data_IF_243802053080
#
_entry.id   IF_243802053080
#
_cell.length_a   1.000
_cell.length_b   1.000
_cell.length_c   1.000
_cell.angle_alpha   90.00
_cell.angle_beta   90.00
_cell.angle_gamma   90.00
#
_symmetry.space_group_name_H-M   'P 1'
#
loop_
_entity.id
_entity.type
_entity.pdbx_description
1 polymer ?
#
# COMPACT_ATOMS: atom_id res chain seq x y z
N UNK A 1 -11.07 -2.03 0.53
CA UNK A 1 -9.71 -1.32 0.73
C UNK A 1 -9.97 -0.12 0.00
N UNK A 2 -9.79 1.25 0.78
CA UNK A 2 -9.96 2.63 -0.75
C UNK A 2 -8.75 3.14 -0.57
N UNK A 3 -8.58 3.48 -2.20
CA UNK A 3 -7.69 4.10 -2.93
C UNK A 3 -7.48 5.46 -2.64
N UNK A 4 -5.96 6.10 -2.64
CA UNK A 4 -5.44 7.42 -1.44
C UNK A 4 -4.64 7.72 -2.70
N UNK A 5 -4.39 9.31 -3.02
CA UNK A 5 -3.40 9.49 -4.21
C UNK A 5 -1.92 9.98 -3.33
N UNK A 6 -1.11 10.45 -4.12
CA UNK A 6 0.25 11.00 -3.91
C UNK A 6 0.08 11.92 -2.54
N UNK A 7 -0.84 13.29 -3.28
CA UNK A 7 -0.87 13.85 -1.68
C UNK A 7 -1.30 13.27 -0.29
N UNK A 8 -2.57 12.22 -0.13
CA UNK A 8 -3.38 12.24 0.56
C UNK A 8 -2.75 11.29 1.59
N UNK A 9 -1.66 11.23 1.84
CA UNK A 9 -1.11 10.12 2.93
C UNK A 9 -1.08 10.36 4.78
N UNK A 10 -1.51 11.62 4.58
CA UNK A 10 -2.63 11.71 5.91
C UNK A 10 -3.88 11.25 6.39
N UNK A 11 -4.76 11.47 5.13
CA UNK A 11 -6.01 10.94 5.14
C UNK A 11 -6.36 9.68 4.56
N UNK A 12 -4.92 8.68 4.11
CA UNK A 12 -5.31 7.45 4.36
C UNK A 12 -4.63 6.44 5.35
N UNK A 13 -3.89 7.06 6.06
CA UNK A 13 -3.46 7.11 7.66
C UNK A 13 -4.52 7.01 8.59
N UNK A 14 -5.30 8.28 8.22
CA UNK A 14 -7.16 8.50 9.21
C UNK A 14 -7.88 7.21 8.90
N UNK A 15 -7.90 7.35 7.74
CA UNK A 15 -8.76 5.85 7.52
C UNK A 15 -8.77 4.80 7.63
N UNK A 16 -7.06 4.14 8.09
CA UNK A 16 -6.67 3.07 8.55
C UNK A 16 -6.59 3.39 9.88
N UNK A 17 -6.47 4.45 10.67
CA UNK A 17 -6.66 4.37 12.01
C UNK A 17 -8.24 4.46 12.70
N UNK A 18 -9.09 4.56 11.84
CA UNK A 18 -10.54 4.36 12.07
C UNK A 18 -11.22 2.76 11.93
N UNK A 19 -10.22 2.39 11.43
CA UNK A 19 -10.76 0.87 11.18
C UNK A 19 -10.39 0.55 9.94
N UNK A 20 -10.80 1.00 8.59
CA UNK A 20 -10.22 0.86 7.21
C UNK A 20 -9.09 0.53 6.76
N UNK A 21 -8.90 -0.12 5.67
CA UNK A 21 -7.72 -0.43 5.01
C UNK A 21 -7.78 0.67 3.72
N UNK A 22 -5.81 1.41 3.72
CA UNK A 22 -5.77 2.19 2.82
C UNK A 22 -4.68 1.79 1.74
N UNK A 23 -4.78 1.71 0.98
CA UNK A 23 -4.02 2.07 -0.16
C UNK A 23 -3.30 3.35 -0.89
N UNK A 24 -2.17 4.06 -0.41
CA UNK A 24 -1.95 5.40 -0.74
C UNK A 24 -0.93 5.09 -1.94
N UNK A 25 -1.45 5.83 -3.25
CA UNK A 25 0.12 5.59 -4.20
C UNK A 25 0.44 6.78 -4.51
N UNK A 26 1.95 6.53 -4.39
CA UNK A 26 2.95 7.72 -4.59
C UNK A 26 4.38 6.97 -6.22
N UNK A 27 4.62 8.43 -6.20
CA UNK A 27 5.60 8.16 -7.33
C UNK A 27 7.02 8.42 -6.60
N UNK A 28 7.98 7.38 -6.42
CA UNK A 28 9.38 8.00 -5.84
C UNK A 28 10.15 8.66 -7.14
N UNK A 29 11.37 9.51 -6.12
CA UNK A 29 12.03 10.45 -6.96
C UNK A 29 12.73 9.33 -7.73
N UNK A 30 13.01 10.46 -8.94
CA UNK A 30 13.79 9.53 -10.55
C UNK A 30 15.12 8.94 -10.09
N UNK A 31 15.81 9.15 -9.01
CA UNK A 31 17.16 8.62 -8.59
C UNK A 31 16.61 7.44 -7.67
N UNK A 32 15.00 7.16 -7.25
CA UNK A 32 14.70 6.26 -6.70
C UNK A 32 15.08 6.50 -5.20
N UNK A 33 14.65 5.55 -4.19
CA UNK A 33 15.36 5.37 -2.60
C UNK A 33 16.48 4.78 -2.87
N UNK A 34 17.80 5.30 -1.69
CA UNK A 34 18.65 4.56 -1.56
C UNK A 34 18.98 3.29 -0.38
N UNK A 35 18.88 2.22 -1.04
CA UNK A 35 18.74 1.17 -0.31
C UNK A 35 17.15 0.02 -0.40
N UNK A 36 16.09 0.63 -1.29
CA UNK A 36 15.44 0.32 -2.06
C UNK A 36 15.71 -1.05 -2.49
N UNK A 37 14.90 -2.40 -2.52
CA UNK A 37 14.73 -3.38 -3.52
C UNK A 37 14.78 -2.95 -4.92
N UNK A 38 15.55 -3.55 -5.30
CA UNK A 38 15.50 -3.54 -7.27
C UNK A 38 14.26 -4.39 -7.66
N UNK A 39 13.19 -4.56 -7.32
CA UNK A 39 11.77 -4.38 -7.69
C UNK A 39 11.26 -2.88 -7.19
N UNK A 40 11.39 -2.35 -6.46
CA UNK A 40 10.82 -0.80 -6.22
C UNK A 40 12.15 0.01 -7.13
N UNK A 41 12.89 -0.05 -7.13
CA UNK A 41 13.78 0.78 -8.18
C UNK A 41 13.05 0.89 -9.54
N UNK A 42 12.75 -0.29 -9.94
CA UNK A 42 12.72 -0.43 -11.53
C UNK A 42 11.08 -0.30 -11.50
N UNK A 43 10.20 0.07 -10.41
CA UNK A 43 8.63 0.63 -10.30
C UNK A 43 8.59 1.89 -10.37
N UNK A 44 8.14 2.32 -11.51
CA UNK A 44 7.36 3.83 -11.19
C UNK A 44 6.48 4.67 -10.53
N UNK A 45 5.72 3.20 -9.82
CA UNK A 45 4.72 3.74 -8.42
C UNK A 45 4.93 2.69 -7.49
N UNK A 46 4.98 3.39 -6.27
CA UNK A 46 4.81 2.66 -5.32
C UNK A 46 3.79 2.74 -4.49
N UNK A 47 2.95 2.00 -3.46
CA UNK A 47 2.30 2.00 -2.47
C UNK A 47 2.85 1.50 -1.14
N UNK A 48 1.75 2.25 -0.17
CA UNK A 48 1.53 2.16 1.30
C UNK A 48 0.31 1.55 1.41
N UNK A 49 0.45 0.06 1.46
CA UNK A 49 -1.10 -0.62 2.28
C UNK A 49 -1.18 -0.28 3.53
N UNK A 50 -2.28 0.61 4.14
CA UNK A 50 -2.32 0.85 5.74
C UNK A 50 -3.56 0.23 6.31
N UNK A 51 -3.05 -0.96 7.63
CA UNK A 51 -3.82 -1.32 8.32
C UNK A 51 -3.42 -0.95 9.52
N UNK A 52 -4.87 -1.48 10.86
CA UNK A 52 -4.23 -1.05 12.01
C UNK A 52 -4.15 -2.66 12.26
N UNK A 53 -4.62 -3.45 11.46
CA UNK A 53 -4.94 -5.13 12.10
C UNK A 53 -3.95 -5.77 11.27
N UNK A 54 -3.00 -6.04 12.03
CA UNK A 54 -1.60 -6.61 11.06
C UNK A 54 -1.91 -8.07 10.78
N UNK A 55 -2.87 -8.77 11.02
CA UNK A 55 -3.22 -10.14 10.55
C UNK A 55 -3.98 -9.82 8.84
N UNK A 56 -4.73 -9.02 9.17
CA UNK A 56 -5.23 -8.64 7.27
C UNK A 56 -4.78 -7.52 6.97
N UNK A 57 -3.97 -7.03 7.45
CA UNK A 57 -2.34 -6.49 6.46
C UNK A 57 -1.90 -7.87 5.98
N UNK A 58 -1.60 -8.60 6.24
CA UNK A 58 -0.15 -9.51 6.25
C UNK A 58 -1.46 -10.31 5.04
N UNK A 59 -2.53 -10.91 5.50
CA UNK A 59 -3.34 -11.35 4.51
C UNK A 59 -3.71 -10.92 3.35
N UNK A 60 -3.96 -9.82 3.20
CA UNK A 60 -3.89 -8.83 2.04
C UNK A 60 -3.28 -8.91 1.21
N UNK A 61 -1.56 -8.52 1.63
CA UNK A 61 -0.55 -8.32 0.96
C UNK A 61 -0.49 -10.03 0.48
N UNK A 62 -0.49 -11.12 0.95
CA UNK A 62 -0.71 -12.51 0.63
C UNK A 62 -1.26 -12.81 -0.53
N UNK A 63 -2.66 -12.05 -0.70
CA UNK A 63 -3.60 -12.52 -1.57
C UNK A 63 -3.13 -11.64 -3.09
N UNK A 64 -2.63 -10.07 -2.65
CA UNK A 64 -2.02 -9.46 -3.59
C UNK A 64 -1.00 -10.20 -4.76
N UNK A 65 -0.31 -10.77 -4.10
CA UNK A 65 1.11 -11.77 -4.42
C UNK A 65 2.60 -11.59 -4.28
N UNK A 66 2.45 -10.86 -2.94
CA UNK A 66 3.39 -10.19 -2.19
C UNK A 66 4.46 -11.19 -1.65
N UNK A 67 5.55 -11.55 -2.17
CA UNK A 67 6.44 -12.85 -2.22
C UNK A 67 6.94 -12.28 -0.48
N UNK A 68 7.66 -11.60 -0.19
CA UNK A 68 8.42 -11.04 1.24
C UNK A 68 7.47 -10.17 1.39
N UNK A 69 7.02 -10.01 2.65
CA UNK A 69 5.79 -9.28 3.52
C UNK A 69 7.22 -8.77 4.75
N UNK A 70 7.07 -7.26 4.30
CA UNK A 70 7.97 -6.82 5.84
C UNK A 70 6.62 -5.99 6.14
N UNK A 71 6.42 -5.82 7.33
CA UNK A 71 5.26 -4.74 8.10
C UNK A 71 6.34 -3.62 8.53
N UNK A 72 6.31 -2.46 8.10
CA UNK A 72 6.81 -1.68 8.40
C UNK A 72 6.20 -0.64 9.62
N UNK A 73 6.41 0.35 10.50
CA UNK A 73 6.30 1.24 11.96
C UNK A 73 5.09 0.40 12.52
N UNK A 74 4.58 0.86 13.55
CA UNK A 74 3.67 0.35 15.02
C UNK A 74 2.83 1.58 14.97
N UNK A 75 1.92 1.09 15.17
CA UNK A 75 0.17 1.36 15.43
C UNK A 75 -0.35 1.97 14.14
N UNK A 76 0.00 3.82 14.44
CA UNK A 76 -1.06 4.93 13.36
C UNK A 76 0.07 4.88 11.72
N UNK A 77 1.29 3.91 11.81
CA UNK A 77 2.29 3.90 10.88
C UNK A 77 2.54 2.72 10.37
N UNK A 78 1.37 1.27 10.42
CA UNK A 78 1.42 0.43 10.36
C UNK A 78 1.29 0.00 8.65
N UNK A 79 2.56 -0.01 7.96
CA UNK A 79 2.10 -0.44 6.73
C UNK A 79 2.76 -1.48 5.84
N UNK A 80 2.70 -2.35 4.86
CA UNK A 80 3.36 -2.77 3.56
C UNK A 80 3.65 -1.78 2.36
N UNK A 81 5.03 -2.36 2.11
CA UNK A 81 5.36 -1.44 0.62
C UNK A 81 4.62 -2.54 -0.50
N UNK A 82 4.39 -1.81 -1.59
CA UNK A 82 3.92 -2.42 -2.71
C UNK A 82 4.59 -1.75 -3.69
N UNK A 83 4.96 -2.70 -4.51
CA UNK A 83 5.46 -2.16 -5.87
C UNK A 83 4.77 -3.56 -7.58
N UNK A 84 4.98 -2.83 -8.72
CA UNK A 84 4.95 -3.79 -9.45
C UNK A 84 3.62 -4.33 -9.50
N UNK A 85 3.76 -6.14 -9.95
CA UNK A 85 2.18 -6.63 -10.03
C UNK A 85 1.31 -6.62 -8.74
N UNK A 86 1.96 -6.73 -7.76
CA UNK A 86 1.17 -6.18 -6.44
C UNK A 86 0.35 -5.00 -5.96
N UNK A 87 1.36 -4.30 -6.80
CA UNK A 87 0.44 -3.18 -6.75
C UNK A 87 -0.78 -2.50 -7.87
N UNK A 88 -0.51 -3.26 -8.89
CA UNK A 88 -1.67 -3.10 -9.82
C UNK A 88 -2.77 -4.25 -9.38
N UNK A 89 -2.87 -5.18 -9.09
CA UNK A 89 -3.97 -5.71 -8.25
C UNK A 89 -4.46 -4.95 -7.50
N UNK A 90 -3.51 -4.39 -6.02
CA UNK A 90 -4.45 -3.75 -5.14
C UNK A 90 -4.87 -2.35 -5.58
N UNK A 91 -4.83 -1.80 -6.62
CA UNK A 91 -5.59 -0.43 -7.25
C UNK A 91 -6.72 -1.20 -8.02
N UNK A 92 -6.37 -2.31 -8.87
CA UNK A 92 -7.86 -2.55 -9.52
C UNK A 92 -8.94 -3.27 -8.16
N UNK A 93 -8.24 -3.78 -6.91
CA UNK A 93 -9.10 -4.03 -6.03
C UNK A 93 -9.66 -2.98 -5.73
N UNK A 94 -9.33 -1.74 -4.97
CA UNK A 94 -9.34 -0.58 -4.88
C UNK A 94 -10.42 -0.02 -5.65
N UNK A 95 -10.18 -0.03 -6.78
CA UNK A 95 -11.57 0.65 -7.98
C UNK A 95 -12.45 0.11 -7.91
N UNK A 96 -12.84 -1.93 -7.62
CA UNK A 96 -13.81 -2.54 -7.91
C UNK A 96 -14.27 -2.50 -6.68
N UNK A 97 -14.30 -2.03 -5.59
CA UNK A 97 -15.09 -1.31 -4.70
C UNK A 97 -15.87 -0.52 -4.56
N UNK A 98 -15.09 0.74 -5.34
CA UNK A 98 -16.58 1.59 -5.44
C UNK A 98 -17.47 1.25 -6.81
N UNK A 99 -17.52 0.37 -7.58
CA UNK A 99 -19.21 0.23 -8.01
C UNK A 99 -20.13 -0.71 -7.60
N UNK A 100 -20.03 -1.12 -6.23
CA UNK A 100 -20.52 -2.33 -5.33
C UNK A 100 -21.20 -1.78 -4.14
N UNK A 101 -20.66 -0.48 -4.03
CA UNK A 101 -20.98 0.13 -2.58
C UNK A 101 -22.18 0.83 -3.04
#
# INVERSE_FOLDING_TARGET
MKLFAHREVKEAKAHALAGGQALHVWTPPAAGWPGAPTCFQRSRQWAHLFDQDKARLEATARRLGVRKIVIHGDGAGQHVDLCGAPLKKAMIEAEGEEIHG
#
